data_IF_102987957743
#
_entry.id   IF_102987957743
#
_cell.length_a   1.000
_cell.length_b   1.000
_cell.length_c   1.000
_cell.angle_alpha   90.00
_cell.angle_beta   90.00
_cell.angle_gamma   90.00
#
_symmetry.space_group_name_H-M   'P 1'
#
loop_
_entity.id
_entity.type
_entity.pdbx_description
1 polymer ?
#
# COMPACT_ATOMS: atom_id res chain seq x y z
N UNK A 1 53.87 -5.64 38.42
CA UNK A 1 53.12 -6.31 37.39
C UNK A 1 51.81 -5.34 36.66
N UNK A 2 51.85 -4.79 35.41
CA UNK A 2 50.63 -4.06 35.48
C UNK A 2 50.23 -5.10 34.04
N UNK A 3 48.72 -4.94 34.66
CA UNK A 3 47.63 -5.75 33.46
C UNK A 3 47.27 -4.25 33.04
N UNK A 4 47.96 -4.27 31.44
CA UNK A 4 46.95 -3.33 30.66
C UNK A 4 45.81 -3.95 29.91
N UNK A 5 44.45 -3.59 30.25
CA UNK A 5 43.20 -3.51 29.49
C UNK A 5 43.14 -3.67 28.46
N UNK A 6 43.26 -4.63 27.33
CA UNK A 6 42.95 -4.49 26.03
C UNK A 6 41.50 -3.79 25.82
N UNK A 7 41.31 -2.53 25.40
CA UNK A 7 39.96 -2.27 24.78
C UNK A 7 39.66 -3.28 23.37
N UNK A 8 37.85 -3.40 23.77
CA UNK A 8 37.91 -4.09 22.54
C UNK A 8 37.68 -3.06 20.93
N UNK A 9 38.36 -3.68 20.22
CA UNK A 9 37.93 -3.63 18.97
C UNK A 9 37.08 -3.91 18.32
N UNK A 10 35.81 -2.23 18.27
CA UNK A 10 35.06 -2.50 17.57
C UNK A 10 35.46 -2.87 16.19
N UNK A 11 34.49 -3.90 15.52
CA UNK A 11 34.87 -4.54 14.32
C UNK A 11 33.84 -3.60 13.52
N UNK A 12 34.61 -2.66 13.29
CA UNK A 12 33.88 -1.07 12.43
C UNK A 12 33.07 -1.22 10.87
N UNK A 13 33.72 -2.74 10.51
CA UNK A 13 33.67 -3.65 9.10
C UNK A 13 32.40 -4.07 9.18
N UNK A 14 32.09 -5.16 10.67
CA UNK A 14 30.65 -5.44 10.70
C UNK A 14 29.52 -4.22 10.88
N UNK A 15 29.75 -3.37 11.86
CA UNK A 15 29.16 -2.52 12.17
C UNK A 15 29.31 -1.53 11.09
N UNK A 16 29.81 -1.01 10.15
CA UNK A 16 29.31 -0.88 8.60
C UNK A 16 28.54 -1.44 7.72
N UNK A 17 28.78 -3.17 7.48
CA UNK A 17 27.74 -3.27 6.53
C UNK A 17 26.24 -3.69 7.28
N UNK A 18 26.42 -3.60 8.92
CA UNK A 18 25.09 -4.05 9.62
C UNK A 18 24.36 -2.10 9.54
N UNK A 19 25.09 -1.47 9.32
CA UNK A 19 24.50 0.16 9.06
C UNK A 19 24.07 0.51 7.31
N UNK A 20 24.73 -0.23 6.55
CA UNK A 20 24.51 0.10 5.02
C UNK A 20 23.60 -0.76 4.47
N UNK A 21 23.49 -1.89 5.30
CA UNK A 21 22.11 -2.92 5.17
C UNK A 21 20.57 -2.64 5.88
N UNK A 22 21.10 -1.32 7.48
CA UNK A 22 19.96 -0.85 7.35
C UNK A 22 18.99 0.35 6.50
N UNK A 23 20.44 0.77 5.99
CA UNK A 23 20.14 1.92 5.01
C UNK A 23 19.92 1.56 3.48
N UNK A 24 20.19 0.66 3.34
CA UNK A 24 19.21 0.06 1.96
C UNK A 24 17.81 -0.65 2.28
N UNK A 25 17.15 -0.84 3.84
CA UNK A 25 16.31 -1.48 3.76
C UNK A 25 14.96 -0.05 3.75
N UNK A 26 15.43 1.16 4.11
CA UNK A 26 14.93 2.36 4.19
C UNK A 26 14.63 3.06 2.81
N UNK A 27 14.98 3.04 2.00
CA UNK A 27 15.75 3.71 0.68
C UNK A 27 14.56 3.80 -0.35
N UNK A 28 13.41 2.83 -0.23
CA UNK A 28 11.95 3.26 -0.91
C UNK A 28 10.62 2.37 -0.17
N UNK A 29 10.19 3.21 0.48
CA UNK A 29 8.76 2.61 1.16
C UNK A 29 7.74 3.27 0.75
N UNK A 30 6.99 2.46 -0.85
CA UNK A 30 6.27 2.58 -1.23
C UNK A 30 4.87 2.40 -0.53
N UNK A 31 4.03 4.15 -1.34
CA UNK A 31 2.74 3.98 -0.29
C UNK A 31 1.78 3.58 -1.89
N UNK A 32 0.98 2.81 -1.90
CA UNK A 32 -0.13 2.69 -2.88
C UNK A 32 -1.30 3.06 -1.86
N UNK A 33 -2.75 4.07 -2.43
CA UNK A 33 -3.92 4.57 -1.78
C UNK A 33 -4.81 3.98 -3.03
N UNK A 34 -5.61 3.26 -2.71
CA UNK A 34 -6.90 2.84 -3.63
C UNK A 34 -8.40 3.42 -2.89
N UNK A 35 -8.73 4.02 -4.10
CA UNK A 35 -9.90 4.84 -3.54
C UNK A 35 -11.25 4.24 -4.55
N UNK A 36 -11.71 3.40 -3.94
CA UNK A 36 -13.11 2.98 -4.52
C UNK A 36 -14.49 3.62 -3.46
N UNK A 37 -15.40 3.62 -4.51
CA UNK A 37 -16.83 3.67 -4.09
C UNK A 37 -16.88 2.87 -3.23
N UNK A 38 -17.80 2.60 -2.01
CA UNK A 38 -18.20 1.91 -1.30
C UNK A 38 -19.51 1.06 -1.58
N UNK A 39 -19.37 0.19 -2.60
CA UNK A 39 -20.35 -0.71 -3.13
C UNK A 39 -19.86 -2.43 -2.68
N UNK A 40 -20.95 -2.78 -2.71
CA UNK A 40 -20.58 -4.15 -2.26
C UNK A 40 -20.53 -4.94 -3.76
N UNK A 41 -19.89 -6.06 -3.37
CA UNK A 41 -19.74 -6.96 -4.71
C UNK A 41 -20.38 -8.10 -5.05
N UNK A 42 -20.65 -8.50 -3.64
CA UNK A 42 -21.31 -9.44 -3.49
C UNK A 42 -23.00 -9.29 -2.86
N UNK A 43 -24.33 -10.30 -3.75
CA UNK A 43 -25.34 -9.77 -2.91
C UNK A 43 -25.33 -9.82 -1.26
N UNK A 44 -26.16 -8.68 -0.59
CA UNK A 44 -26.54 -8.19 0.38
C UNK A 44 -25.04 -7.38 1.04
N UNK A 45 -24.02 -7.37 0.24
CA UNK A 45 -22.75 -6.70 1.02
C UNK A 45 -23.07 -4.85 0.21
N UNK A 46 -23.04 -4.02 1.38
CA UNK A 46 -22.74 -2.96 1.35
C UNK A 46 -21.24 -2.04 1.08
N UNK A 47 -20.27 -2.72 0.93
CA UNK A 47 -18.94 -2.23 0.97
C UNK A 47 -17.80 -3.26 0.74
N UNK A 48 -16.73 -3.35 0.58
CA UNK A 48 -15.73 -4.50 0.14
C UNK A 48 -15.40 -4.81 1.19
N UNK A 49 -15.23 -6.23 0.93
CA UNK A 49 -15.27 -7.20 1.98
C UNK A 49 -13.95 -7.71 2.91
N UNK A 50 -13.34 -8.14 3.68
CA UNK A 50 -12.48 -8.32 4.51
C UNK A 50 -11.13 -9.14 3.61
N UNK A 51 -12.21 -10.17 2.76
CA UNK A 51 -11.17 -11.05 1.71
C UNK A 51 -10.82 -10.24 0.27
N UNK A 52 -11.51 -9.16 0.35
CA UNK A 52 -11.30 -8.75 -1.14
C UNK A 52 -10.20 -7.51 -0.68
N UNK A 53 -10.44 -7.34 -0.11
CA UNK A 53 -9.32 -5.83 0.66
C UNK A 53 -8.11 -6.79 0.67
N UNK A 54 -7.66 -7.83 1.53
CA UNK A 54 -7.01 -8.60 1.49
C UNK A 54 -6.10 -9.00 0.54
N UNK A 55 -7.05 -9.31 -0.58
CA UNK A 55 -6.52 -9.81 -2.26
C UNK A 55 -6.10 -8.69 -2.78
N UNK A 56 -6.62 -7.57 -2.47
CA UNK A 56 -6.01 -6.10 -3.07
C UNK A 56 -4.85 -5.73 -2.46
N UNK A 57 -4.59 -5.61 -0.82
CA UNK A 57 -3.12 -5.12 -0.26
C UNK A 57 -2.29 -6.43 -0.77
N UNK A 58 -2.39 -7.66 -0.90
CA UNK A 58 -0.94 -8.95 -1.52
C UNK A 58 -1.17 -8.34 -3.03
N UNK A 59 -2.19 -8.44 -3.69
CA UNK A 59 -2.21 -7.96 -5.17
C UNK A 59 -1.17 -7.07 -5.40
N UNK A 60 -1.47 -5.67 -4.80
CA UNK A 60 -0.59 -4.27 -5.03
C UNK A 60 0.55 -4.42 -4.48
N UNK A 61 0.94 -5.08 -3.45
CA UNK A 61 2.36 -5.44 -2.83
C UNK A 61 3.20 -6.43 -3.83
N UNK A 62 2.61 -7.61 -4.31
CA UNK A 62 3.23 -8.16 -5.01
C UNK A 62 3.93 -7.78 -6.28
N UNK A 63 2.97 -7.09 -7.36
CA UNK A 63 2.97 -6.04 -8.29
C UNK A 63 4.00 -5.34 -8.32
N UNK A 64 4.14 -4.31 -6.87
CA UNK A 64 5.44 -3.43 -6.66
C UNK A 64 6.94 -4.38 -6.11
N UNK A 65 6.24 -6.00 -6.00
CA UNK A 65 7.48 -6.29 -5.85
C UNK A 65 8.21 -6.81 -7.06
N UNK A 66 7.34 -7.47 -8.11
CA UNK A 66 7.66 -7.71 -9.51
C UNK A 66 8.16 -6.38 -10.53
N UNK A 67 7.49 -5.25 -10.63
CA UNK A 67 7.97 -4.50 -11.33
C UNK A 67 8.76 -3.62 -11.09
N UNK A 68 8.75 -2.96 -9.82
CA UNK A 68 9.72 -2.26 -9.06
C UNK A 68 11.09 -2.62 -8.23
N UNK A 69 10.55 -3.89 -7.92
CA UNK A 69 11.74 -4.48 -7.22
C UNK A 69 11.62 -4.10 -5.47
N UNK A 70 10.39 -3.44 -5.14
CA UNK A 70 10.60 -3.33 -4.11
C UNK A 70 10.10 -4.35 -2.55
N UNK A 71 10.38 -4.28 -1.70
CA UNK A 71 10.06 -5.81 -0.50
C UNK A 71 8.48 -5.46 0.02
N UNK A 72 7.82 -6.49 0.00
CA UNK A 72 6.77 -6.61 0.95
C UNK A 72 6.39 -5.55 2.28
N UNK A 73 7.65 -5.95 2.46
CA UNK A 73 7.52 -5.55 4.07
C UNK A 73 7.70 -4.03 4.46
N UNK A 74 7.89 -3.61 3.80
CA UNK A 74 8.43 -1.98 2.76
C UNK A 74 7.18 -1.59 2.38
N UNK A 75 6.36 -2.17 1.92
CA UNK A 75 5.34 -1.60 0.92
C UNK A 75 4.10 -1.62 1.94
N UNK A 76 3.53 0.09 1.81
CA UNK A 76 2.20 0.27 2.41
C UNK A 76 0.95 0.59 1.41
N UNK A 77 0.06 -0.13 1.64
CA UNK A 77 -1.24 -0.05 0.95
C UNK A 77 -2.37 0.38 2.18
N UNK A 78 -3.26 1.49 1.07
CA UNK A 78 -4.01 1.90 2.35
C UNK A 78 -5.50 1.82 0.95
N UNK A 79 -6.72 1.40 1.51
CA UNK A 79 -8.05 1.18 1.08
C UNK A 79 -8.89 2.42 1.46
N UNK A 80 -9.41 3.07 1.16
CA UNK A 80 -10.42 3.92 0.80
C UNK A 80 -11.61 3.65 0.40
N UNK A 81 -12.64 3.58 1.14
CA UNK A 81 -13.96 3.68 0.68
C UNK A 81 -14.92 4.63 0.87
N UNK A 82 -15.59 5.27 -0.26
CA UNK A 82 -16.17 6.59 -0.39
C UNK A 82 -17.38 6.60 -0.97
N UNK A 83 -18.34 7.31 0.11
CA UNK A 83 -19.74 7.22 -0.18
C UNK A 83 -19.94 7.39 -2.08
N UNK A 84 -21.40 6.94 -2.53
CA UNK A 84 -21.27 7.35 -3.72
C UNK A 84 -21.62 9.00 -4.44
N UNK A 85 -22.45 9.49 -3.25
CA UNK A 85 -23.01 11.01 -3.07
C UNK A 85 -21.72 11.56 -3.39
N UNK A 86 -20.14 11.01 -2.10
CA UNK A 86 -18.87 11.73 -2.42
C UNK A 86 -18.08 12.17 -3.36
N UNK A 87 -18.76 10.80 -4.08
CA UNK A 87 -18.01 10.39 -6.04
C UNK A 87 -18.30 11.02 -7.31
N UNK A 88 -17.48 12.26 -7.64
CA UNK A 88 -18.01 13.12 -8.74
C UNK A 88 -17.58 12.50 -10.08
N UNK A 89 -18.61 12.17 -10.80
CA UNK A 89 -18.17 11.69 -12.30
C UNK A 89 -18.86 12.91 -13.45
N UNK A 90 -18.24 13.77 -14.05
CA UNK A 90 -18.73 14.52 -15.23
C UNK A 90 -19.46 15.29 -14.83
N UNK A 91 -19.04 16.03 -13.41
CA UNK A 91 -19.94 16.98 -12.96
C UNK A 91 -21.20 16.52 -12.06
N UNK A 92 -21.18 15.90 -11.70
CA UNK A 92 -22.55 15.15 -10.83
C UNK A 92 -22.04 14.01 -10.01
N UNK A 93 -22.60 13.63 -8.92
CA UNK A 93 -22.81 12.35 -7.87
C UNK A 93 -23.02 10.97 -8.98
N UNK A 94 -21.88 9.99 -8.82
CA UNK A 94 -21.77 9.07 -9.74
C UNK A 94 -23.24 8.38 -10.36
N UNK A 95 -24.25 7.96 -8.96
CA UNK A 95 -25.45 7.46 -9.56
C UNK A 95 -26.15 8.62 -10.11
N UNK A 96 -25.53 9.71 -9.98
CA UNK A 96 -26.85 10.55 -11.55
C UNK A 96 -26.61 10.16 -12.80
N UNK A 97 -25.10 10.33 -12.76
CA UNK A 97 -24.26 10.42 -13.90
C UNK A 97 -24.14 9.18 -14.20
N UNK A 98 -24.74 7.41 -13.74
CA UNK A 98 -24.81 6.70 -14.33
C UNK A 98 -26.22 6.45 -14.65
N UNK A 99 -27.29 7.19 -13.93
CA UNK A 99 -28.43 6.94 -14.62
C UNK A 99 -28.40 8.59 -15.90
N UNK A 100 -28.04 9.04 -16.54
CA UNK A 100 -28.00 10.06 -17.45
C UNK A 100 -26.82 9.05 -18.14
N UNK A 101 -26.19 8.62 -18.44
CA UNK A 101 -25.63 7.39 -19.64
C UNK A 101 -26.69 5.98 -20.04
N UNK A 102 -27.20 5.79 -18.50
CA UNK A 102 -28.51 4.58 -18.76
C UNK A 102 -29.85 4.99 -19.53
N UNK A 103 -29.74 6.46 -19.73
CA UNK A 103 -31.29 7.34 -20.18
C UNK A 103 -30.55 7.27 -21.84
N UNK A 104 -29.49 7.45 -21.85
CA UNK A 104 -28.76 7.86 -22.92
C UNK A 104 -28.63 6.65 -24.28
N UNK A 105 -28.42 5.73 -23.19
CA UNK A 105 -28.10 4.39 -23.90
C UNK A 105 -29.65 3.33 -24.69
N UNK A 106 -30.65 4.15 -24.01
CA UNK A 106 -32.27 3.68 -24.05
C UNK A 106 -33.02 4.11 -25.27
#
# INVERSE_FOLDING_TARGET
MSMAARRPVIDVEGASKGIQLLLRETKTMPIVTIQITREGTTPGASAATAEEKAALIKGVSELLLDVLKKPMRGTFVVIEEVEKENWGWGGLPVDAYRAQLAAEKG
#
